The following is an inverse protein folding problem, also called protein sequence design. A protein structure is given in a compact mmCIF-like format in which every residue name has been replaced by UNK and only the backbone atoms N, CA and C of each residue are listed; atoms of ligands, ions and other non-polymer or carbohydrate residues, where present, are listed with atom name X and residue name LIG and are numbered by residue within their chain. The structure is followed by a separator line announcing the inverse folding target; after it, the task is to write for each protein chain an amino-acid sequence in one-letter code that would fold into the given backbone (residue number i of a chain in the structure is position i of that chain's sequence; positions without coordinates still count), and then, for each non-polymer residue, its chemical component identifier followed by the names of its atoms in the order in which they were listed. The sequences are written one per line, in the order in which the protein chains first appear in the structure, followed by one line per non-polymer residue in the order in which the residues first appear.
data_IF_788398136297
#
_entry.id   IF_788398136297
#
_cell.length_a   1.000
_cell.length_b   1.000
_cell.length_c   1.000
_cell.angle_alpha   90.00
_cell.angle_beta   90.00
_cell.angle_gamma   90.00
#
_symmetry.space_group_name_H-M   'P 1'
#
loop_
_entity.id
_entity.type
_entity.pdbx_description
1 polymer ?
#
# COMPACT_ATOMS: atom_id res chain seq x y z
N UNK A 1 -3.65 -5.20 -5.72
CA UNK A 1 -3.38 -3.38 -5.61
C UNK A 1 -4.12 -3.60 -4.43
N UNK A 2 -5.55 -3.50 -4.49
CA UNK A 2 -6.53 -2.90 -3.63
C UNK A 2 -6.57 -3.18 -2.02
N UNK A 3 -5.86 -3.54 -1.74
CA UNK A 3 -5.33 -4.31 -0.09
C UNK A 3 -4.37 -2.66 0.26
N UNK A 4 -3.84 -2.24 -0.63
CA UNK A 4 -3.01 -0.79 -0.07
C UNK A 4 -3.65 0.41 -0.26
N UNK A 5 -4.31 0.44 -1.99
CA UNK A 5 -5.53 1.58 -2.18
C UNK A 5 -6.52 1.75 -0.89
N UNK A 6 -7.11 0.93 -0.21
CA UNK A 6 -7.88 1.03 0.60
C UNK A 6 -7.88 1.56 1.71
N UNK A 7 -6.75 1.27 2.22
CA UNK A 7 -5.92 2.28 3.63
C UNK A 7 -5.49 3.40 3.16
N UNK A 8 -5.04 3.71 2.13
CA UNK A 8 -4.11 4.97 1.96
C UNK A 8 -5.62 5.98 1.09
N UNK A 9 -6.69 5.70 0.94
CA UNK A 9 -8.13 5.71 0.79
C UNK A 9 -8.16 6.49 2.20
N UNK A 10 -8.74 5.92 2.78
CA UNK A 10 -8.87 5.65 4.62
C UNK A 10 -7.87 6.33 5.53
N UNK A 11 -6.55 7.00 5.06
CA UNK A 11 -5.89 7.79 5.52
C UNK A 11 -6.50 9.49 6.00
N UNK A 12 -7.46 9.94 4.39
CA UNK A 12 -8.04 11.17 4.25
C UNK A 12 -8.65 11.22 5.74
N UNK A 13 -9.80 10.77 6.07
CA UNK A 13 -10.85 10.49 7.11
C UNK A 13 -10.14 10.68 8.41
N UNK A 14 -9.76 9.48 8.01
CA UNK A 14 -8.35 9.59 9.43
C UNK A 14 -7.76 10.63 9.92
N UNK A 15 -7.37 11.27 9.23
CA UNK A 15 -6.24 13.11 9.39
C UNK A 15 -7.36 13.89 10.21
N UNK A 16 -8.86 13.69 9.25
CA UNK A 16 -9.45 14.91 9.63
C UNK A 16 -10.48 14.38 11.10
N UNK A 17 -10.65 12.87 11.48
CA UNK A 17 -11.05 13.00 12.64
C UNK A 17 -10.21 13.06 14.19
N UNK A 18 -8.98 12.60 13.39
CA UNK A 18 -7.58 12.64 14.76
C UNK A 18 -7.57 13.78 15.03
N UNK A 19 -7.36 13.88 16.45
CA UNK A 19 -6.87 15.30 17.64
C UNK A 19 -5.31 15.78 17.18
N UNK A 20 -5.25 16.90 16.55
CA UNK A 20 -3.96 17.93 16.60
C UNK A 20 -2.85 17.36 16.93
N UNK A 21 -3.15 16.75 18.61
CA UNK A 21 -1.66 16.08 19.61
C UNK A 21 -1.20 14.76 18.28
N UNK A 22 -2.03 14.57 17.76
CA UNK A 22 -2.24 12.98 17.85
C UNK A 22 -1.71 12.51 16.23
N UNK A 23 -2.13 14.13 15.49
CA UNK A 23 -2.17 13.77 13.98
C UNK A 23 -0.74 13.32 13.90
N UNK A 24 0.79 13.64 14.16
CA UNK A 24 1.92 12.97 13.18
C UNK A 24 2.16 11.44 14.01
N UNK A 25 1.72 11.16 15.05
CA UNK A 25 1.98 9.70 15.40
C UNK A 25 0.86 8.90 15.23
N UNK A 26 -0.46 9.25 15.17
CA UNK A 26 -1.31 8.30 14.15
C UNK A 26 -0.84 8.37 12.76
N UNK A 27 -0.32 9.19 11.56
CA UNK A 27 -0.66 9.16 10.34
C UNK A 27 1.15 8.53 10.36
N UNK A 28 2.20 8.39 11.16
CA UNK A 28 3.39 8.30 10.71
C UNK A 28 3.16 6.56 11.05
N UNK A 29 2.64 5.82 12.31
CA UNK A 29 1.89 4.64 12.68
C UNK A 29 1.06 4.10 11.50
N UNK A 30 -0.02 4.60 11.20
CA UNK A 30 -0.98 4.23 9.63
C UNK A 30 -0.12 3.81 8.54
N UNK A 31 0.76 4.89 7.76
CA UNK A 31 2.00 4.61 7.40
C UNK A 31 2.48 3.73 7.00
N UNK A 32 3.46 3.55 8.21
CA UNK A 32 4.26 1.96 8.36
C UNK A 32 3.75 0.76 8.07
N UNK A 33 2.65 0.79 8.78
CA UNK A 33 1.46 -0.33 8.51
C UNK A 33 1.09 -0.74 7.08
N UNK A 34 0.81 0.68 6.35
CA UNK A 34 0.72 -0.25 4.89
C UNK A 34 2.03 -0.38 4.32
N UNK A 35 2.92 0.50 4.87
CA UNK A 35 4.35 0.16 4.06
C UNK A 35 4.60 -1.58 4.44
N UNK A 36 4.54 -1.84 5.55
CA UNK A 36 4.69 -3.17 5.97
C UNK A 36 3.52 -4.06 4.98
N UNK A 37 2.44 -3.98 4.72
CA UNK A 37 1.29 -4.57 3.99
C UNK A 37 2.38 -4.17 2.29
N UNK A 38 3.16 -3.66 1.84
CA UNK A 38 2.77 -3.11 0.44
C UNK A 38 3.81 -4.22 0.10
N UNK A 39 5.24 -4.88 1.35
CA UNK A 39 5.79 -5.75 1.19
C UNK A 39 5.08 -7.42 1.07
N UNK A 40 4.07 -7.48 1.06
CA UNK A 40 3.02 -8.80 0.49
C UNK A 40 3.27 -8.82 -0.93
N UNK A 41 3.22 -7.68 -1.90
CA UNK A 41 3.59 -7.82 -3.58
C UNK A 41 5.20 -8.35 -4.12
N UNK A 42 5.86 -9.10 -2.95
CA UNK A 42 7.33 -9.20 -3.48
C UNK A 42 7.02 -10.54 -3.89
N UNK A 43 6.23 -11.50 -4.85
CA UNK A 43 6.16 -12.77 -4.98
C UNK A 43 7.03 -12.24 -6.63
N UNK A 44 7.84 -13.53 -6.26
CA UNK A 44 8.69 -13.52 -7.16
C UNK A 44 8.64 -14.85 -8.24
N UNK A 45 7.29 -14.90 -9.22
CA UNK A 45 7.60 -15.88 -9.84
C UNK A 45 8.22 -16.27 -11.21
N UNK A 46 8.82 -17.42 -11.12
CA UNK A 46 9.90 -17.24 -12.24
C UNK A 46 9.32 -17.66 -13.54
N UNK A 47 8.31 -17.78 -13.96
CA UNK A 47 7.23 -18.09 -15.01
C UNK A 47 6.26 -16.96 -15.02
N UNK A 48 6.12 -16.69 -16.00
CA UNK A 48 5.40 -15.23 -16.88
C UNK A 48 5.56 -13.88 -15.62
N UNK A 49 5.69 -12.61 -16.35
CA UNK A 49 6.17 -11.51 -15.49
C UNK A 49 5.34 -10.54 -14.95
N UNK A 50 3.91 -11.31 -14.98
CA UNK A 50 2.67 -10.35 -14.84
C UNK A 50 1.87 -11.11 -13.52
N UNK A 51 1.56 -10.66 -12.48
CA UNK A 51 0.96 -10.73 -11.59
C UNK A 51 -0.45 -10.56 -11.47
N UNK A 52 -1.38 -10.68 -11.70
CA UNK A 52 -2.46 -10.21 -11.95
C UNK A 52 -3.86 -10.14 -10.30
N UNK A 53 -3.36 -8.78 -10.26
CA UNK A 53 -4.41 -8.54 -8.57
C UNK A 53 -6.00 -8.72 -8.49
N UNK A 54 -6.39 -8.33 -9.55
CA UNK A 54 -7.79 -8.19 -10.36
C UNK A 54 -7.23 -8.57 -11.56
N UNK A 55 -8.92 -8.39 -12.35
CA UNK A 55 -9.33 -7.95 -13.94
C UNK A 55 -8.49 -6.72 -14.45
N UNK A 56 -8.77 -5.61 -13.71
CA UNK A 56 -8.36 -4.18 -13.99
C UNK A 56 -6.98 -4.32 -13.44
N UNK A 57 -6.45 -4.64 -12.54
CA UNK A 57 -5.47 -3.96 -11.94
C UNK A 57 -3.86 -6.00 -12.05
N UNK A 58 -2.70 -5.59 -12.97
CA UNK A 58 -2.03 -6.41 -12.67
C UNK A 58 -0.77 -5.58 -12.29
N UNK A 59 0.30 -6.33 -11.55
CA UNK A 59 1.54 -5.55 -11.06
C UNK A 59 2.77 -6.40 -11.98
N UNK A 60 4.03 -6.06 -12.46
CA UNK A 60 5.11 -6.33 -13.48
C UNK A 60 6.07 -6.10 -12.41
N UNK A 61 7.35 -6.62 -12.98
CA UNK A 61 8.63 -6.71 -11.91
C UNK A 61 9.10 -5.65 -11.51
N UNK A 62 9.00 -4.29 -12.81
CA UNK A 62 9.11 -3.34 -12.36
C UNK A 62 8.37 -2.24 -11.63
N UNK A 63 7.22 -2.51 -11.65
CA UNK A 63 5.72 -1.69 -10.78
C UNK A 63 5.89 -2.45 -9.25
N UNK A 64 6.62 -3.63 -9.10
CA UNK A 64 6.24 -3.69 -7.47
C UNK A 64 7.12 -3.53 -6.63
N UNK A 65 8.38 -2.68 -6.98
CA UNK A 65 9.55 -2.28 -6.28
C UNK A 65 9.14 -1.00 -6.29
N UNK A 66 8.80 -0.68 -7.26
CA UNK A 66 7.87 1.07 -7.08
C UNK A 66 7.16 1.45 -6.50
N UNK A 67 5.93 0.01 -6.38
CA UNK A 67 4.75 0.16 -5.34
C UNK A 67 5.15 0.05 -4.01
N UNK A 68 6.22 -0.38 -3.63
CA UNK A 68 6.59 -0.57 -2.22
C UNK A 68 7.23 0.66 -1.74
N UNK A 69 7.86 1.46 -2.54
CA UNK A 69 8.46 2.78 -2.16
C UNK A 69 7.48 3.76 -1.90
N UNK A 70 6.44 3.42 -2.51
CA UNK A 70 5.34 4.92 -2.31
C UNK A 70 4.56 4.73 -1.02
#
# INVERSE_FOLDING_TARGET
MLKVLIPTIMMFPTIWLTSPKWLWTATTAHGLLIAFISLSWFTWTSEAGWTSSSTYLATDPLSTPLLVLT
#
